data_IF_374872711027
#
_entry.id   IF_374872711027
#
_cell.length_a   1.000
_cell.length_b   1.000
_cell.length_c   1.000
_cell.angle_alpha   90.00
_cell.angle_beta   90.00
_cell.angle_gamma   90.00
#
_symmetry.space_group_name_H-M   'P 1'
#
loop_
_entity.id
_entity.type
_entity.pdbx_description
1 polymer ?
#
# COMPACT_ATOMS: atom_id res chain seq x y z
N UNK A 1 -18.58 -15.03 -8.68
CA UNK A 1 -19.41 -15.14 -7.58
C UNK A 1 -18.69 -15.23 -6.25
N UNK A 2 -18.13 -15.60 -5.77
CA UNK A 2 -17.00 -16.30 -4.69
C UNK A 2 -16.41 -14.35 -4.74
N UNK A 3 -15.41 -14.68 -5.51
CA UNK A 3 -15.15 -13.02 -5.28
C UNK A 3 -16.45 -11.66 -4.70
N UNK A 4 -17.10 -11.67 -5.33
CA UNK A 4 -18.30 -10.33 -5.02
C UNK A 4 -19.10 -11.52 -3.48
N UNK A 5 -19.07 -12.30 -3.17
CA UNK A 5 -19.89 -12.86 -1.65
C UNK A 5 -18.31 -12.14 -0.88
N UNK A 6 -16.94 -12.45 -0.54
CA UNK A 6 -16.32 -12.36 -0.57
C UNK A 6 -15.85 -10.88 0.10
N UNK A 7 -15.91 -10.18 -0.85
CA UNK A 7 -16.12 -8.61 -0.99
C UNK A 7 -17.30 -8.03 -0.45
N UNK A 8 -18.44 -8.33 -0.75
CA UNK A 8 -20.06 -8.22 0.28
C UNK A 8 -19.44 -8.31 1.79
N UNK A 9 -19.08 -10.13 2.42
CA UNK A 9 -18.77 -10.10 3.39
C UNK A 9 -17.79 -9.25 4.32
N UNK A 10 -16.57 -8.90 3.68
CA UNK A 10 -15.67 -8.29 3.70
C UNK A 10 -16.02 -6.53 4.14
N UNK A 11 -16.61 -6.25 3.43
CA UNK A 11 -17.90 -4.87 3.77
C UNK A 11 -18.35 -4.78 4.84
N UNK A 12 -19.60 -5.91 5.34
CA UNK A 12 -19.55 -5.73 6.21
C UNK A 12 -19.44 -6.26 7.86
N UNK A 13 -18.57 -6.56 7.85
CA UNK A 13 -17.21 -6.33 8.93
C UNK A 13 -16.78 -5.16 9.45
N UNK A 14 -17.20 -4.45 10.52
CA UNK A 14 -16.99 -2.97 10.47
C UNK A 14 -15.15 -3.31 10.96
N UNK A 15 -14.23 -2.80 9.85
CA UNK A 15 -13.01 -2.57 10.54
C UNK A 15 -13.10 -1.88 11.77
N UNK A 16 -12.34 -2.39 12.42
CA UNK A 16 -12.06 -1.55 13.46
C UNK A 16 -10.65 -1.54 13.42
N UNK A 17 -10.21 -1.39 12.24
CA UNK A 17 -8.84 -0.11 12.10
C UNK A 17 -9.52 1.42 13.04
N UNK A 18 -9.07 1.33 14.02
CA UNK A 18 -9.53 2.28 15.00
C UNK A 18 -9.73 3.52 14.44
N UNK A 19 -11.23 4.21 14.70
CA UNK A 19 -11.96 5.21 13.34
C UNK A 19 -10.28 6.24 13.09
N UNK A 20 -9.89 6.45 11.71
CA UNK A 20 -8.77 7.11 11.40
C UNK A 20 -8.60 8.56 12.08
N UNK A 21 -9.86 8.97 12.82
CA UNK A 21 -9.99 10.06 13.19
C UNK A 21 -9.53 10.45 15.07
N UNK A 22 -8.77 9.14 15.50
CA UNK A 22 -9.03 8.67 16.79
C UNK A 22 -7.20 8.32 16.76
N UNK A 23 -6.54 8.40 15.66
CA UNK A 23 -4.81 8.09 15.23
C UNK A 23 -3.96 10.12 15.55
N UNK A 24 -3.51 9.89 16.64
CA UNK A 24 -2.70 10.81 16.94
C UNK A 24 -1.61 11.15 15.28
N UNK A 25 -2.08 12.52 15.24
CA UNK A 25 -0.99 13.06 14.08
C UNK A 25 0.86 13.18 14.76
N UNK A 26 1.82 13.30 13.60
CA UNK A 26 2.64 13.53 14.64
C UNK A 26 3.35 14.89 15.31
N UNK A 27 3.66 14.26 16.52
CA UNK A 27 3.85 15.76 17.76
C UNK A 27 4.91 16.26 17.21
N UNK A 28 4.43 17.93 16.98
CA UNK A 28 5.35 18.70 16.58
C UNK A 28 6.39 19.34 17.96
N UNK A 29 6.96 19.45 18.12
CA UNK A 29 7.99 20.55 18.37
C UNK A 29 8.62 21.67 17.84
N UNK A 30 9.06 23.03 18.86
CA UNK A 30 9.77 23.86 18.43
C UNK A 30 11.28 23.66 18.56
N UNK A 31 12.13 23.75 17.90
CA UNK A 31 13.44 23.40 18.06
C UNK A 31 14.18 24.26 18.93
N UNK A 32 13.90 25.55 19.31
CA UNK A 32 14.18 26.73 20.02
C UNK A 32 13.47 26.64 21.26
N UNK A 33 12.62 26.08 21.52
CA UNK A 33 11.43 26.35 22.66
C UNK A 33 11.15 25.18 23.16
N UNK A 34 11.10 23.78 22.53
CA UNK A 34 10.83 22.59 23.03
C UNK A 34 9.48 22.78 23.26
N UNK A 35 8.68 23.41 23.12
CA UNK A 35 7.34 23.76 23.47
C UNK A 35 6.21 22.78 22.14
N UNK A 36 5.44 21.74 23.00
CA UNK A 36 4.71 21.59 21.45
C UNK A 36 3.52 22.18 20.85
N UNK A 37 3.65 21.93 19.64
CA UNK A 37 3.38 22.97 19.03
C UNK A 37 1.66 22.45 18.26
N UNK A 38 0.72 23.28 17.92
CA UNK A 38 -0.37 23.05 17.70
C UNK A 38 -0.43 22.02 16.13
N UNK A 39 -1.50 21.24 16.61
CA UNK A 39 -1.55 20.24 15.76
C UNK A 39 -2.04 20.30 14.06
N UNK A 40 -1.26 19.72 13.07
CA UNK A 40 -1.80 20.42 12.09
C UNK A 40 -3.11 19.63 11.14
N UNK A 41 -4.21 20.46 11.18
CA UNK A 41 -5.83 19.61 10.43
C UNK A 41 -5.72 18.34 9.85
N UNK A 42 -5.91 18.10 9.36
CA UNK A 42 -5.95 16.29 8.73
C UNK A 42 -6.03 17.09 7.30
N UNK A 43 -6.64 18.19 6.90
CA UNK A 43 -6.71 18.31 5.45
C UNK A 43 -5.48 19.29 4.58
N UNK A 44 -4.66 19.49 5.60
CA UNK A 44 -3.26 19.86 5.38
C UNK A 44 -2.54 18.93 4.90
N UNK A 45 -2.53 17.74 5.66
CA UNK A 45 -1.84 15.75 5.27
C UNK A 45 -2.22 16.16 3.78
N UNK A 46 -3.51 15.27 3.67
CA UNK A 46 -4.45 15.53 2.51
C UNK A 46 -3.67 16.05 1.09
N UNK A 47 -3.49 17.39 1.29
CA UNK A 47 -2.85 18.38 0.57
C UNK A 47 -1.14 18.31 -0.02
N UNK A 48 -0.59 17.60 1.31
CA UNK A 48 0.96 17.28 1.12
C UNK A 48 0.56 16.08 1.03
N UNK A 49 0.14 15.06 0.81
CA UNK A 49 0.04 13.70 0.14
C UNK A 49 -0.26 13.67 -1.22
N UNK A 50 -0.90 15.09 -1.42
CA UNK A 50 -1.52 14.79 -2.93
C UNK A 50 -0.45 15.36 -4.15
N UNK A 51 0.74 16.24 -3.25
CA UNK A 51 1.66 16.33 -3.89
C UNK A 51 2.59 15.06 -4.26
N UNK A 52 2.81 14.65 -3.96
CA UNK A 52 3.80 13.11 -3.56
C UNK A 52 3.16 11.95 -4.48
N UNK A 53 1.86 12.03 -4.66
CA UNK A 53 1.47 11.18 -5.03
C UNK A 53 1.62 11.09 -6.57
N UNK A 54 2.12 10.01 -7.29
CA UNK A 54 2.47 9.85 -8.97
C UNK A 54 1.47 10.47 -9.57
N UNK A 55 1.22 10.82 -10.28
CA UNK A 55 0.02 11.13 -11.21
C UNK A 55 0.31 10.13 -12.53
N UNK A 56 0.01 10.19 -13.16
CA UNK A 56 -0.76 9.07 -14.54
C UNK A 56 -0.22 10.21 -15.81
N UNK A 57 -0.08 11.13 -15.58
CA UNK A 57 -0.06 12.01 -16.67
C UNK A 57 1.26 12.44 -17.51
N UNK A 58 2.09 12.07 -17.74
CA UNK A 58 3.47 11.98 -18.33
C UNK A 58 4.98 11.93 -17.56
N UNK A 59 4.55 11.59 -16.40
CA UNK A 59 5.76 10.98 -15.29
C UNK A 59 6.33 9.63 -16.22
N UNK A 60 7.71 10.15 -15.86
CA UNK A 60 8.76 9.29 -16.07
C UNK A 60 8.70 7.92 -15.54
N UNK A 61 8.78 6.69 -15.71
CA UNK A 61 8.83 5.42 -14.38
C UNK A 61 9.29 6.16 -13.61
N UNK A 62 10.78 6.14 -13.93
CA UNK A 62 12.03 6.09 -12.50
C UNK A 62 11.04 7.72 -11.39
N UNK A 63 10.43 8.60 -11.93
CA UNK A 63 10.01 9.24 -11.00
C UNK A 63 8.74 8.99 -10.41
N UNK A 64 8.05 8.28 -10.93
CA UNK A 64 6.58 6.90 -10.66
C UNK A 64 7.51 6.72 -9.15
N UNK A 65 8.62 5.57 -9.44
CA UNK A 65 9.06 5.06 -8.55
C UNK A 65 9.60 4.87 -7.15
N UNK A 66 10.27 6.90 -7.35
CA UNK A 66 10.75 7.65 -6.44
C UNK A 66 9.60 8.05 -5.64
N UNK A 67 8.60 8.57 -6.15
CA UNK A 67 7.39 9.11 -5.43
C UNK A 67 7.09 7.81 -4.43
N UNK A 68 6.62 6.93 -5.14
CA UNK A 68 6.17 5.42 -4.47
C UNK A 68 7.28 5.50 -3.39
N UNK A 69 8.37 5.59 -3.51
CA UNK A 69 9.35 4.88 -2.37
C UNK A 69 9.49 6.44 -0.95
N UNK A 70 9.18 7.25 -1.66
CA UNK A 70 8.76 8.60 -0.42
C UNK A 70 7.59 8.10 0.43
N UNK A 71 6.44 7.99 -0.60
CA UNK A 71 5.24 7.50 0.32
C UNK A 71 5.38 6.13 1.26
N UNK A 72 6.15 5.33 0.57
CA UNK A 72 6.50 4.44 1.65
C UNK A 72 7.52 4.50 2.71
N UNK A 73 7.96 5.40 2.85
CA UNK A 73 9.08 5.90 3.98
C UNK A 73 8.59 6.74 4.80
N UNK A 74 7.04 7.84 3.97
CA UNK A 74 5.67 8.61 4.77
C UNK A 74 5.36 7.48 5.61
N UNK A 75 4.97 6.46 5.07
CA UNK A 75 4.17 5.25 5.79
C UNK A 75 4.44 4.79 6.95
N UNK A 76 5.88 4.98 7.14
CA UNK A 76 6.27 4.21 8.64
C UNK A 76 6.19 5.60 9.66
N UNK A 77 6.20 6.53 9.40
CA UNK A 77 6.49 7.93 10.35
C UNK A 77 5.41 7.63 11.51
N UNK A 78 4.20 7.70 11.31
CA UNK A 78 3.18 7.82 12.44
C UNK A 78 1.95 7.15 11.95
N UNK A 79 1.38 6.47 12.85
CA UNK A 79 0.50 5.73 12.89
C UNK A 79 -0.90 6.71 11.76
N UNK A 80 -1.21 7.70 11.70
CA UNK A 80 -2.13 8.24 10.55
C UNK A 80 -1.30 8.35 9.31
N UNK A 81 -0.30 9.13 8.90
CA UNK A 81 0.42 8.46 8.16
C UNK A 81 0.13 6.82 7.60
N UNK A 82 0.51 5.99 8.06
CA UNK A 82 0.63 4.80 7.81
C UNK A 82 -1.35 4.41 7.58
N UNK A 83 -2.20 5.10 7.62
CA UNK A 83 -3.36 4.66 7.58
C UNK A 83 -4.12 5.56 6.34
N UNK A 84 -3.78 6.72 5.98
CA UNK A 84 -3.96 7.85 4.93
C UNK A 84 -2.94 6.70 3.28
N UNK A 85 -1.82 6.40 3.57
CA UNK A 85 -1.01 6.27 2.63
C UNK A 85 -0.76 4.65 2.20
N UNK A 86 -1.02 3.47 3.04
CA UNK A 86 -0.39 2.82 2.91
C UNK A 86 -2.00 2.17 1.67
N UNK A 87 -3.21 2.36 1.87
CA UNK A 87 -3.95 2.11 1.06
C UNK A 87 -3.69 3.05 -0.57
N UNK A 88 -2.87 4.01 -0.32
CA UNK A 88 -2.47 4.95 -1.83
C UNK A 88 -1.96 3.66 -1.99
N UNK A 89 -0.28 3.26 -1.61
CA UNK A 89 1.05 2.13 -1.94
C UNK A 89 0.21 0.82 -2.29
N UNK A 90 -0.83 0.27 -1.69
CA UNK A 90 -1.32 -0.79 -2.27
C UNK A 90 -2.26 -1.11 -3.47
N UNK A 91 -3.11 0.33 -3.77
CA UNK A 91 -4.15 0.38 -4.60
C UNK A 91 -4.05 -0.50 -6.27
N UNK A 92 -2.35 -0.31 -6.56
CA UNK A 92 -1.95 -1.60 -7.50
C UNK A 92 -0.72 -1.92 -7.22
N UNK A 93 -0.71 -3.47 -6.80
CA UNK A 93 0.25 -4.66 -6.37
C UNK A 93 0.90 -4.87 -8.04
N UNK A 94 2.21 -4.93 -8.00
CA UNK A 94 3.06 -5.54 -9.31
C UNK A 94 4.37 -6.34 -9.04
N UNK A 95 3.67 -7.50 -8.90
CA UNK A 95 4.53 -8.92 -9.03
C UNK A 95 5.58 -8.71 -10.37
N UNK A 96 6.90 -8.72 -10.36
CA UNK A 96 7.82 -8.71 -11.38
C UNK A 96 8.48 -9.90 -10.42
N UNK A 97 9.26 -10.86 -11.42
CA UNK A 97 10.48 -11.30 -11.42
C UNK A 97 11.49 -11.18 -11.41
N UNK A 98 11.74 -10.74 -10.09
CA UNK A 98 13.54 -9.76 -9.91
C UNK A 98 14.73 -10.99 -10.80
N UNK A 99 14.74 -10.90 -11.93
CA UNK A 99 15.92 -11.36 -12.95
C UNK A 99 16.76 -9.85 -12.48
N UNK A 100 17.91 -9.91 -11.62
CA UNK A 100 18.93 -8.37 -11.05
C UNK A 100 19.27 -7.41 -12.06
N UNK A 101 18.40 -7.02 -13.01
CA UNK A 101 18.33 -5.52 -13.28
C UNK A 101 18.40 -4.13 -12.34
N UNK A 102 18.82 -3.11 -12.53
CA UNK A 102 19.82 -2.14 -11.74
C UNK A 102 17.81 -1.77 -10.71
N UNK A 103 16.61 -1.35 -12.18
CA UNK A 103 15.67 -1.18 -11.86
C UNK A 103 15.01 -2.11 -11.24
N UNK A 104 15.09 -3.28 -10.69
CA UNK A 104 14.61 -4.29 -10.05
C UNK A 104 14.67 -4.13 -8.58
N UNK A 105 15.93 -3.33 -8.05
CA UNK A 105 16.62 -2.99 -7.00
C UNK A 105 15.68 -2.02 -6.02
N UNK A 106 14.54 -1.54 -6.73
CA UNK A 106 13.95 -0.26 -5.84
C UNK A 106 12.62 -0.79 -5.94
N UNK A 107 12.36 -1.73 -6.52
CA UNK A 107 10.60 -2.33 -6.73
C UNK A 107 10.49 -3.03 -5.15
N UNK A 108 9.02 -3.47 -4.99
CA UNK A 108 8.50 -3.34 -3.69
C UNK A 108 8.75 -5.19 -3.62
N UNK A 109 9.32 -5.90 -2.94
CA UNK A 109 8.16 -7.26 -2.61
C UNK A 109 7.02 -7.20 -1.74
N UNK A 110 6.06 -8.03 -2.43
CA UNK A 110 5.05 -8.29 -1.74
C UNK A 110 4.98 -9.26 -1.44
N UNK A 111 6.03 -10.12 -0.92
CA UNK A 111 5.73 -11.05 -0.69
C UNK A 111 5.95 -11.22 0.55
N UNK A 112 6.26 -10.40 1.77
CA UNK A 112 5.89 -10.22 3.21
C UNK A 112 4.35 -10.51 3.28
N UNK A 113 3.91 -9.36 2.46
CA UNK A 113 2.40 -9.13 2.45
C UNK A 113 1.73 -9.88 2.07
N UNK A 114 1.89 -10.88 1.05
CA UNK A 114 1.00 -12.56 0.69
C UNK A 114 1.23 -13.01 1.94
N UNK A 115 2.13 -13.34 2.58
CA UNK A 115 2.47 -14.63 3.76
C UNK A 115 1.34 -13.96 5.04
N UNK A 116 1.66 -12.46 5.32
CA UNK A 116 0.64 -11.92 6.06
C UNK A 116 -0.91 -11.95 5.83
N UNK A 117 -1.42 -12.32 4.77
CA UNK A 117 -2.38 -12.23 4.26
C UNK A 117 -2.57 -13.59 4.05
N UNK A 118 -1.99 -14.58 3.56
CA UNK A 118 -2.19 -16.34 3.96
C UNK A 118 -2.20 -16.22 5.59
N UNK A 119 -1.33 -15.85 6.88
CA UNK A 119 -1.80 -15.99 7.86
C UNK A 119 -2.97 -15.73 8.75
N UNK A 120 -3.93 -14.39 7.78
CA UNK A 120 -5.64 -14.03 8.05
C UNK A 120 -5.05 -12.98 8.92
N UNK A 121 -3.74 -11.97 8.90
CA UNK A 121 -3.33 -10.91 9.47
C UNK A 121 -4.58 -9.93 9.01
N UNK A 122 -5.37 -9.05 10.43
CA UNK A 122 -6.39 -8.42 10.00
C UNK A 122 -6.07 -7.23 9.13
N UNK A 123 -4.90 -6.84 9.47
CA UNK A 123 -3.96 -5.57 8.57
C UNK A 123 -3.66 -5.97 7.40
N UNK A 124 -3.57 -6.62 6.88
CA UNK A 124 -2.93 -7.57 5.74
C UNK A 124 -4.59 -7.95 5.05
N UNK A 125 -5.53 -8.36 5.50
CA UNK A 125 -6.95 -8.31 4.81
C UNK A 125 -7.14 -6.53 4.72
N UNK A 126 -7.22 -6.09 5.48
CA UNK A 126 -7.74 -4.84 5.34
C UNK A 126 -6.76 -4.28 4.28
N UNK A 127 -5.95 -4.09 3.96
CA UNK A 127 -5.35 -3.67 2.62
C UNK A 127 -5.43 -4.29 1.76
N UNK A 128 -5.22 -5.75 1.66
CA UNK A 128 -6.12 -6.34 0.77
C UNK A 128 -7.20 -6.05 0.03
N UNK A 129 -8.13 -5.50 0.76
CA UNK A 129 -9.50 -4.60 0.18
C UNK A 129 -8.95 -3.45 -0.72
N UNK A 130 -8.15 -2.52 -0.67
CA UNK A 130 -7.46 -1.37 -0.94
C UNK A 130 -7.07 -1.59 -2.49
N UNK A 131 -6.57 -2.89 -3.05
CA UNK A 131 -6.23 -3.24 -3.95
C UNK A 131 -6.98 -3.42 -5.32
N UNK A 132 -6.86 -2.31 -5.73
CA UNK A 132 -7.65 -2.16 -7.15
C UNK A 132 -6.89 -2.90 -8.57
N UNK A 133 -5.78 -2.68 -8.76
CA UNK A 133 -4.96 -3.19 -9.56
C UNK A 133 -4.35 -4.61 -9.09
N UNK A 134 -4.02 -5.90 -9.49
CA UNK A 134 -2.78 -6.71 -9.32
C UNK A 134 -2.77 -7.06 -10.99
N UNK A 135 -0.62 -6.81 -11.15
CA UNK A 135 -0.04 -7.06 -12.35
C UNK A 135 0.76 -8.12 -11.95
N UNK A 136 0.93 -9.06 -12.88
CA UNK A 136 2.35 -10.14 -13.02
C UNK A 136 2.89 -9.59 -14.23
N UNK A 137 4.29 -9.22 -14.00
CA UNK A 137 4.91 -9.13 -14.72
C UNK A 137 6.13 -9.83 -15.54
N UNK A 138 6.76 -10.17 -16.12
CA UNK A 138 8.09 -10.92 -17.11
C UNK A 138 8.20 -12.41 -16.50
N UNK A 139 6.32 -12.85 -16.89
CA UNK A 139 6.54 -14.33 -16.59
C UNK A 139 6.87 -14.94 -17.34
N UNK A 140 8.50 -15.35 -17.78
CA UNK A 140 9.18 -15.89 -18.47
C UNK A 140 9.23 -17.61 -18.48
N UNK A 141 7.56 -17.85 -18.41
CA UNK A 141 7.21 -19.58 -18.70
C UNK A 141 5.95 -19.84 -18.71
N UNK A 142 5.33 -18.89 -20.07
CA UNK A 142 3.91 -19.33 -21.04
C UNK A 142 4.56 -20.46 -21.44
N UNK A 143 4.37 -21.95 -21.04
CA UNK A 143 4.42 -23.21 -21.66
C UNK A 143 3.73 -24.21 -20.56
N UNK A 144 3.34 -23.75 -19.08
CA UNK A 144 2.55 -25.07 -18.60
C UNK A 144 1.90 -23.87 -17.61
N UNK A 145 0.95 -22.65 -17.97
CA UNK A 145 0.17 -22.03 -17.06
C UNK A 145 -1.22 -22.83 -16.62
N UNK A 146 -1.22 -23.50 -17.38
CA UNK A 146 -2.35 -24.85 -16.66
C UNK A 146 -2.03 -25.48 -15.25
N UNK A 147 -1.05 -25.75 -15.04
CA UNK A 147 -1.36 -25.83 -13.44
C UNK A 147 -1.41 -24.96 -12.07
N UNK A 148 -1.11 -23.51 -12.41
CA UNK A 148 -0.83 -22.87 -11.69
C UNK A 148 -2.30 -22.35 -11.01
N UNK A 149 -3.15 -22.77 -11.87
CA UNK A 149 -4.70 -22.25 -11.84
C UNK A 149 -5.82 -23.28 -10.98
N UNK A 150 -5.27 -24.69 -10.92
CA UNK A 150 -5.84 -25.57 -10.63
C UNK A 150 -5.19 -26.08 -9.55
N UNK A 151 -4.42 -25.36 -8.82
CA UNK A 151 -3.55 -25.81 -7.22
C UNK A 151 -4.67 -24.85 -6.45
N UNK A 152 -5.02 -23.69 -6.29
CA UNK A 152 -6.19 -23.18 -5.65
C UNK A 152 -7.26 -23.73 -5.10
N UNK A 153 -7.70 -24.78 -5.81
CA UNK A 153 -9.03 -25.50 -5.01
C UNK A 153 -8.70 -26.54 -3.80
N UNK A 154 -7.72 -26.10 -2.61
CA UNK A 154 -8.45 -26.44 -1.61
C UNK A 154 -8.71 -25.44 0.01
#
# INVERSE_FOLDING_TARGET
MLLQELRRALRQKPFNLRDIRTWNSPERRSSITGMVLTPIPIELYDLIFSFVIPCSDGESEESTLKRMKDLRSLSVVCRLFCAEILPLVFRSVVFQNTEETAVSRNQMSYVPFCASLKNGEIFAESLALQVQQCTIRDWIGASNLADFFLASSC
#
